data_IF_935138829156
#
_entry.id   IF_935138829156
#
_cell.length_a   1.000
_cell.length_b   1.000
_cell.length_c   1.000
_cell.angle_alpha   90.00
_cell.angle_beta   90.00
_cell.angle_gamma   90.00
#
_symmetry.space_group_name_H-M   'P 1'
#
loop_
_entity.id
_entity.type
_entity.pdbx_description
1 polymer ?
#
# COMPACT_ATOMS: atom_id res chain seq x y z
N UNK A 1 -14.97 42.41 -47.37
CA UNK A 1 -14.30 41.68 -45.94
C UNK A 1 -15.34 41.03 -45.07
N UNK A 2 -16.14 39.82 -44.74
CA UNK A 2 -16.45 39.28 -43.78
C UNK A 2 -16.74 38.07 -44.06
N UNK A 3 -15.43 37.55 -43.30
CA UNK A 3 -15.14 36.08 -42.81
C UNK A 3 -16.35 35.55 -41.83
N UNK A 4 -17.16 35.15 -41.80
CA UNK A 4 -17.94 34.62 -40.70
C UNK A 4 -17.09 33.22 -39.93
N UNK A 5 -16.61 33.28 -39.31
CA UNK A 5 -15.95 32.50 -37.98
C UNK A 5 -16.42 31.58 -38.25
N UNK A 6 -15.48 29.84 -37.78
CA UNK A 6 -15.61 28.66 -37.91
C UNK A 6 -15.58 28.77 -36.08
N UNK A 7 -16.26 27.35 -35.46
CA UNK A 7 -16.06 26.55 -34.42
C UNK A 7 -16.07 27.25 -32.93
N UNK A 8 -17.21 26.61 -32.24
CA UNK A 8 -17.14 26.05 -30.71
C UNK A 8 -17.68 25.20 -30.22
N UNK A 9 -17.83 23.87 -30.79
CA UNK A 9 -18.42 22.60 -29.75
C UNK A 9 -17.92 22.72 -28.82
N UNK A 10 -19.02 23.08 -27.96
CA UNK A 10 -18.35 23.09 -26.19
C UNK A 10 -18.42 21.53 -26.09
N UNK A 11 -17.48 21.00 -25.82
CA UNK A 11 -17.09 19.51 -24.88
C UNK A 11 -17.56 20.77 -23.52
N UNK A 12 -18.99 20.11 -23.07
CA UNK A 12 -18.95 20.33 -21.67
C UNK A 12 -18.56 18.61 -21.25
N UNK A 13 -17.53 18.20 -19.91
CA UNK A 13 -17.45 17.63 -19.41
C UNK A 13 -18.66 17.04 -18.37
N UNK A 14 -19.09 16.04 -18.50
CA UNK A 14 -19.90 15.80 -17.73
C UNK A 14 -19.66 15.31 -16.43
N UNK A 15 -19.98 15.96 -15.25
CA UNK A 15 -19.32 15.71 -14.03
C UNK A 15 -19.49 14.49 -13.12
N UNK A 16 -19.30 13.77 -13.78
CA UNK A 16 -19.57 12.13 -13.32
C UNK A 16 -18.20 11.30 -13.35
N UNK A 17 -17.41 11.41 -14.20
CA UNK A 17 -15.71 10.96 -14.35
C UNK A 17 -15.05 11.21 -12.98
N UNK A 18 -15.45 12.56 -12.12
CA UNK A 18 -14.36 12.67 -10.42
C UNK A 18 -14.46 11.99 -9.93
N UNK A 19 -15.68 11.39 -10.01
CA UNK A 19 -15.71 10.60 -8.43
C UNK A 19 -15.32 9.45 -8.43
N UNK A 20 -15.33 8.70 -9.80
CA UNK A 20 -14.46 7.18 -9.82
C UNK A 20 -12.84 7.74 -9.29
N UNK A 21 -12.58 8.28 -9.98
CA UNK A 21 -10.81 8.88 -9.70
C UNK A 21 -10.54 9.37 -8.53
N UNK A 22 -11.45 10.21 -7.52
CA UNK A 22 -11.49 10.15 -6.33
C UNK A 22 -11.58 8.91 -5.79
N UNK A 23 -12.39 8.18 -5.66
CA UNK A 23 -12.68 7.06 -5.00
C UNK A 23 -11.55 5.68 -5.11
N UNK A 24 -11.08 5.98 -5.98
CA UNK A 24 -9.55 5.14 -6.24
C UNK A 24 -8.49 5.87 -5.45
N UNK A 25 -8.16 7.02 -5.28
CA UNK A 25 -7.35 7.78 -4.76
C UNK A 25 -7.79 7.35 -3.28
N UNK A 26 -8.93 7.36 -2.76
CA UNK A 26 -9.01 7.18 -1.30
C UNK A 26 -8.93 5.36 -0.75
N UNK A 27 -9.06 4.91 -1.85
CA UNK A 27 -8.73 3.08 -1.41
C UNK A 27 -7.32 2.88 -1.68
N UNK A 28 -6.37 3.37 -2.62
CA UNK A 28 -4.85 3.69 -2.51
C UNK A 28 -4.79 4.35 -0.98
N UNK A 29 -4.97 5.19 -0.82
CA UNK A 29 -4.72 6.02 1.15
C UNK A 29 -4.74 5.20 2.13
N UNK A 30 -6.34 4.76 1.99
CA UNK A 30 -6.60 3.40 2.84
C UNK A 30 -5.66 2.42 3.34
N UNK A 31 -5.63 2.16 1.97
CA UNK A 31 -5.12 0.35 1.83
C UNK A 31 -3.59 0.75 2.22
N UNK A 32 -2.93 1.54 1.90
CA UNK A 32 -1.27 2.07 2.54
C UNK A 32 -1.20 2.53 3.60
N UNK A 33 -2.11 3.12 4.26
CA UNK A 33 -2.40 2.87 5.87
C UNK A 33 -2.45 1.82 6.45
N UNK A 34 -3.24 0.42 5.93
CA UNK A 34 -3.59 -0.44 6.77
C UNK A 34 -2.36 -1.37 6.90
N UNK A 35 -1.80 -1.64 5.40
CA UNK A 35 0.15 -1.79 5.05
C UNK A 35 0.65 -1.38 6.09
N UNK A 36 0.95 0.06 6.04
CA UNK A 36 1.99 0.57 7.35
C UNK A 36 1.70 0.11 8.35
N UNK A 37 0.40 -0.07 9.31
CA UNK A 37 0.44 -0.66 10.20
C UNK A 37 0.83 -2.00 10.04
N UNK A 38 0.12 -2.90 9.68
CA UNK A 38 0.91 -4.37 9.76
C UNK A 38 2.28 -4.55 9.63
N UNK A 39 3.03 -3.83 8.34
CA UNK A 39 4.42 -3.77 8.59
C UNK A 39 5.19 -3.68 9.95
N UNK A 40 5.13 -2.12 10.00
CA UNK A 40 5.30 -2.16 11.60
C UNK A 40 5.02 -2.52 12.81
N UNK A 41 3.82 -2.91 12.96
CA UNK A 41 3.83 -4.23 13.68
C UNK A 41 4.72 -6.00 13.53
N UNK A 42 4.65 -6.60 12.19
CA UNK A 42 5.16 -7.38 11.84
C UNK A 42 7.08 -6.86 12.50
N UNK A 43 7.62 -5.85 11.96
CA UNK A 43 8.93 -5.81 11.84
C UNK A 43 9.14 -5.44 13.46
N UNK A 44 8.54 -4.73 13.96
CA UNK A 44 8.88 -4.47 15.83
C UNK A 44 8.74 -5.89 16.34
N UNK A 45 8.43 -6.61 15.94
CA UNK A 45 8.24 -8.30 16.32
C UNK A 45 9.95 -9.07 15.71
N UNK A 46 9.98 -8.88 14.62
CA UNK A 46 10.98 -9.51 13.84
C UNK A 46 12.21 -8.92 14.49
N UNK A 47 12.86 -7.19 14.71
CA UNK A 47 13.76 -6.50 15.38
C UNK A 47 14.10 -7.43 16.44
N UNK A 48 13.02 -7.69 17.15
CA UNK A 48 13.23 -8.07 18.71
C UNK A 48 13.54 -9.67 18.50
N UNK A 49 13.61 -10.19 17.59
CA UNK A 49 14.08 -11.89 17.70
C UNK A 49 15.21 -11.39 17.32
N UNK A 50 15.83 -10.41 16.41
CA UNK A 50 17.05 -10.49 15.76
C UNK A 50 18.02 -10.00 17.03
N UNK A 51 17.53 -8.68 17.62
CA UNK A 51 18.14 -8.46 18.74
C UNK A 51 18.40 -9.70 19.98
N UNK A 52 17.42 -10.03 20.25
CA UNK A 52 17.46 -11.43 21.08
C UNK A 52 18.58 -12.35 20.73
N UNK A 53 18.76 -12.73 19.68
CA UNK A 53 19.68 -13.49 18.85
C UNK A 53 21.21 -12.60 18.79
N UNK A 54 21.16 -11.34 19.26
CA UNK A 54 22.46 -10.70 19.16
C UNK A 54 23.06 -10.70 17.64
N UNK A 55 21.99 -11.25 16.75
CA UNK A 55 22.42 -10.28 15.66
C UNK A 55 21.89 -9.29 14.37
N UNK A 56 22.81 -8.71 13.72
CA UNK A 56 22.57 -7.04 13.28
C UNK A 56 21.81 -7.26 12.11
N UNK A 57 21.79 -8.61 11.81
CA UNK A 57 20.70 -9.07 10.45
C UNK A 57 19.15 -9.69 10.45
N UNK A 58 18.23 -9.15 9.97
CA UNK A 58 17.22 -9.74 10.13
C UNK A 58 16.95 -11.03 9.36
N UNK A 59 16.81 -11.69 9.59
CA UNK A 59 16.65 -13.25 8.60
C UNK A 59 15.07 -13.84 8.39
N UNK A 60 14.79 -13.86 7.36
CA UNK A 60 13.62 -14.60 7.13
C UNK A 60 13.04 -15.60 8.20
N UNK A 61 14.08 -16.14 8.78
CA UNK A 61 12.98 -17.08 9.84
C UNK A 61 12.46 -16.02 10.97
N UNK A 62 13.41 -14.79 11.43
CA UNK A 62 12.78 -13.84 12.36
C UNK A 62 11.10 -13.59 12.02
N UNK A 63 11.36 -13.23 10.54
CA UNK A 63 9.94 -12.60 10.17
C UNK A 63 8.89 -14.06 10.23
N UNK A 64 9.25 -15.13 10.23
CA UNK A 64 8.55 -15.90 10.36
C UNK A 64 7.77 -16.45 11.65
N UNK A 65 9.06 -16.00 12.50
CA UNK A 65 8.51 -15.68 14.14
C UNK A 65 7.63 -14.97 14.48
N UNK A 66 7.71 -13.42 13.69
CA UNK A 66 6.99 -12.66 14.22
C UNK A 66 5.62 -12.57 13.67
N UNK A 67 5.36 -13.76 12.62
CA UNK A 67 4.50 -13.53 12.07
C UNK A 67 3.42 -14.60 12.34
N UNK A 68 4.37 -15.79 13.18
CA UNK A 68 3.36 -17.19 13.70
C UNK A 68 3.37 -16.28 15.16
N UNK A 69 3.91 -15.29 16.16
CA UNK A 69 3.02 -14.92 17.27
C UNK A 69 1.88 -14.27 16.97
N UNK A 70 1.59 -13.69 15.36
CA UNK A 70 0.69 -12.82 15.53
C UNK A 70 -0.63 -14.00 15.06
N UNK A 71 -0.14 -14.61 14.75
CA UNK A 71 -1.31 -16.05 13.84
C UNK A 71 -1.51 -16.20 12.49
N UNK A 72 -0.37 -15.34 12.23
CA UNK A 72 -0.21 -15.27 10.56
C UNK A 72 0.90 -16.32 10.42
N UNK A 73 0.90 -17.40 9.99
CA UNK A 73 1.72 -18.38 10.07
C UNK A 73 2.65 -18.46 8.48
N UNK A 74 3.27 -18.21 8.00
CA UNK A 74 4.13 -18.16 6.52
C UNK A 74 4.69 -19.62 6.49
N UNK A 75 4.38 -20.14 5.32
CA UNK A 75 5.20 -21.56 4.75
C UNK A 75 6.01 -20.95 3.83
N UNK A 76 7.27 -21.83 3.92
CA UNK A 76 8.24 -22.25 2.67
C UNK A 76 9.38 -21.19 2.96
N UNK A 77 9.65 -21.33 4.45
CA UNK A 77 11.08 -20.32 4.66
C UNK A 77 12.08 -20.95 5.67
N UNK A 78 12.05 -22.20 5.70
CA UNK A 78 12.75 -22.99 6.82
C UNK A 78 13.87 -23.22 6.09
N UNK A 79 14.65 -22.49 5.30
CA UNK A 79 16.28 -22.73 5.14
C UNK A 79 16.98 -22.30 5.57
#
# INVERSE_FOLDING_TARGET
MSGRGNHQAGYSPSGSSRRSEAYLGLIYEETRGVLKVFLENVIRDAVTYTEHAKRKTVTAMDVVYALKRQGRTLYGFGG
#
